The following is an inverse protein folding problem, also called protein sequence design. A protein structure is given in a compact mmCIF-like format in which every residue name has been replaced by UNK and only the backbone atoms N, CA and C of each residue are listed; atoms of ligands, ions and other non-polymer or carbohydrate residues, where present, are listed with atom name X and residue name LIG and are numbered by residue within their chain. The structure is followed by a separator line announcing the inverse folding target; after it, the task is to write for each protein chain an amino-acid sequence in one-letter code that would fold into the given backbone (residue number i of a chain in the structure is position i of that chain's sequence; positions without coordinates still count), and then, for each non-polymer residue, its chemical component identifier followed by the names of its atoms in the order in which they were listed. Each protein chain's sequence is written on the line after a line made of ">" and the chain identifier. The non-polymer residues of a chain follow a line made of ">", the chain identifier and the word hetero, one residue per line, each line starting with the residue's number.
data_IF_395252136567
#
_entry.id   IF_395252136567
#
_cell.length_a   1.000
_cell.length_b   1.000
_cell.length_c   1.000
_cell.angle_alpha   90.00
_cell.angle_beta   90.00
_cell.angle_gamma   90.00
#
_symmetry.space_group_name_H-M   'P 1'
#
loop_
_entity.id
_entity.type
_entity.pdbx_description
1 polymer ?
#
# COMPACT_ATOMS: atom_id res chain seq x y z
N UNK A 1 -0.24 2.55 20.31
CA UNK A 1 -1.50 2.78 19.80
C UNK A 1 -1.68 1.72 18.82
N UNK A 2 -2.44 0.95 18.11
CA UNK A 2 -1.96 -0.01 16.91
C UNK A 2 -3.49 0.32 15.91
N UNK A 3 -3.76 0.61 14.82
CA UNK A 3 -4.55 1.08 13.90
C UNK A 3 -4.30 -0.08 12.80
N UNK A 4 -5.43 -0.78 12.34
CA UNK A 4 -5.54 -1.89 11.47
C UNK A 4 -6.35 -0.59 10.04
N UNK A 5 -5.49 -0.83 8.94
CA UNK A 5 -5.95 -0.32 7.22
C UNK A 5 -6.74 -1.65 6.63
N UNK A 6 -7.24 -1.84 6.41
CA UNK A 6 -7.60 -2.98 5.83
C UNK A 6 -8.21 -2.41 4.23
N UNK A 7 -7.61 -3.38 3.36
CA UNK A 7 -8.24 -3.07 2.39
C UNK A 7 -9.76 -4.17 1.75
N UNK A 8 -10.84 -3.68 1.76
CA UNK A 8 -12.40 -4.20 1.31
C UNK A 8 -12.52 -4.65 0.09
N UNK A 9 -12.12 -3.56 -0.92
CA UNK A 9 -12.69 -3.77 -2.40
C UNK A 9 -10.93 -3.41 -3.11
N UNK A 10 -10.73 -3.95 -4.29
CA UNK A 10 -10.30 -3.38 -4.95
C UNK A 10 -10.52 -3.69 -6.71
N UNK A 11 -9.86 -3.74 -7.44
CA UNK A 11 -10.33 -3.68 -9.06
C UNK A 11 -10.89 -2.01 -9.85
N UNK A 12 -12.40 -1.86 -9.35
CA UNK A 12 -13.25 -0.71 -9.91
C UNK A 12 -12.85 0.73 -9.01
N UNK A 13 -12.82 0.07 -7.84
CA UNK A 13 -12.62 1.18 -6.70
C UNK A 13 -11.28 0.35 -5.83
N UNK A 14 -10.63 1.07 -4.92
CA UNK A 14 -10.09 0.90 -4.43
C UNK A 14 -10.60 1.20 -2.50
N UNK A 15 -11.70 0.40 -1.66
CA UNK A 15 -11.65 0.59 -0.53
C UNK A 15 -11.18 0.40 0.75
N UNK A 16 -11.29 1.26 1.57
CA UNK A 16 -10.43 0.81 2.68
C UNK A 16 -11.00 1.00 4.25
N UNK A 17 -11.06 0.03 4.62
CA UNK A 17 -11.60 0.68 6.35
C UNK A 17 -10.45 1.20 7.42
N UNK A 18 -10.33 1.72 8.15
CA UNK A 18 -9.43 2.13 8.82
C UNK A 18 -10.10 1.65 10.51
N UNK A 19 -9.53 0.77 11.16
CA UNK A 19 -10.04 0.58 12.70
C UNK A 19 -8.86 0.35 13.54
N UNK A 20 -9.46 0.59 15.10
CA UNK A 20 -8.57 0.08 16.10
C UNK A 20 -9.53 -0.77 17.16
N UNK A 21 -8.99 -1.70 17.66
CA UNK A 21 -9.47 -2.08 18.82
C UNK A 21 -10.86 -2.91 18.05
N UNK A 22 -11.00 -2.85 17.17
CA UNK A 22 -12.39 -3.52 16.37
C UNK A 22 -13.15 -2.45 16.11
N UNK A 23 -13.29 -1.31 16.29
CA UNK A 23 -13.93 -0.18 15.99
C UNK A 23 -13.75 0.19 14.81
N UNK A 24 -14.50 0.67 13.68
CA UNK A 24 -14.36 1.72 12.66
C UNK A 24 -13.81 2.70 13.08
N UNK A 25 -12.85 3.66 12.56
CA UNK A 25 -12.67 5.02 12.66
C UNK A 25 -12.95 5.80 11.57
N UNK A 26 -12.50 5.45 10.32
CA UNK A 26 -12.70 5.60 9.28
C UNK A 26 -12.59 5.06 8.44
N UNK A 27 -13.11 5.18 6.75
CA UNK A 27 -13.35 4.64 5.69
C UNK A 27 -12.78 5.41 4.69
N UNK A 28 -11.86 4.85 3.79
CA UNK A 28 -10.91 5.73 2.45
C UNK A 28 -11.68 4.78 1.42
N UNK A 29 -11.58 5.74 0.55
CA UNK A 29 -11.57 5.11 -1.17
C UNK A 29 -10.26 6.46 -2.00
N UNK A 30 -9.42 4.98 -2.94
CA UNK A 30 -8.90 5.90 -3.90
C UNK A 30 -9.25 5.08 -5.80
N UNK A 31 -9.05 5.79 -5.77
CA UNK A 31 -9.28 5.41 -7.82
C UNK A 31 -8.73 4.08 -8.23
N UNK A 32 -9.47 3.61 -8.94
CA UNK A 32 -8.58 2.23 -9.78
C UNK A 32 -7.72 2.43 -10.50
N UNK A 33 -7.40 3.43 -11.44
CA UNK A 33 -6.70 3.59 -12.18
C UNK A 33 -5.68 4.57 -12.12
N UNK A 34 -4.50 4.59 -11.99
CA UNK A 34 -3.17 5.75 -12.72
C UNK A 34 -3.59 5.73 -13.77
N UNK A 35 -4.27 7.29 -14.51
CA UNK A 35 -4.40 7.26 -15.68
C UNK A 35 -3.40 8.66 -15.49
N UNK A 36 -2.28 8.11 -16.66
CA UNK A 36 -1.24 9.20 -17.15
C UNK A 36 -1.87 10.45 -18.39
N UNK A 37 -3.53 10.82 -18.62
CA UNK A 37 -4.15 11.58 -19.34
C UNK A 37 -3.94 12.97 -18.77
N UNK A 38 -3.73 13.75 -20.26
CA UNK A 38 -2.94 15.26 -19.57
C UNK A 38 -4.17 16.31 -19.52
N UNK A 39 -5.59 15.83 -19.55
CA UNK A 39 -6.78 16.40 -19.38
C UNK A 39 -8.03 16.22 -18.50
N UNK A 40 -8.27 16.62 -17.28
CA UNK A 40 -8.71 16.75 -16.29
C UNK A 40 -8.70 15.25 -15.41
N UNK A 41 -7.53 15.27 -14.99
CA UNK A 41 -6.93 14.12 -14.54
C UNK A 41 -6.80 14.02 -13.26
N UNK A 42 -7.31 15.52 -12.35
CA UNK A 42 -7.21 15.96 -11.32
C UNK A 42 -8.21 14.99 -10.66
N UNK A 43 -9.83 15.01 -11.22
CA UNK A 43 -10.84 14.24 -10.65
C UNK A 43 -10.53 12.93 -10.32
N UNK A 44 -10.21 12.49 -11.96
CA UNK A 44 -9.74 11.03 -11.25
C UNK A 44 -8.80 10.40 -10.26
N UNK A 45 -7.98 10.83 -9.77
CA UNK A 45 -6.66 10.57 -8.60
C UNK A 45 -7.30 11.08 -7.42
N UNK A 46 -8.50 11.61 -7.25
CA UNK A 46 -8.72 11.89 -5.94
C UNK A 46 -9.28 10.84 -4.81
N UNK A 47 -8.15 10.43 -3.81
CA UNK A 47 -8.41 9.94 -2.69
C UNK A 47 -9.39 10.30 -1.41
N UNK A 48 -10.54 10.01 -1.49
CA UNK A 48 -11.32 10.40 -0.34
C UNK A 48 -11.27 9.51 1.03
N UNK A 49 -10.95 10.46 2.16
CA UNK A 49 -11.25 9.96 3.51
C UNK A 49 -12.43 10.18 4.50
N UNK A 50 -13.60 9.61 5.05
CA UNK A 50 -14.61 9.85 5.41
C UNK A 50 -14.21 9.23 6.97
N UNK A 51 -15.31 9.90 8.00
CA UNK A 51 -15.70 9.20 9.06
C UNK A 51 -16.66 8.15 9.17
N UNK A 52 -17.01 7.00 10.07
CA UNK A 52 -18.29 6.08 9.67
C UNK A 52 -19.41 6.58 9.60
N UNK A 53 -20.14 7.84 9.37
CA UNK A 53 -21.18 8.73 8.83
C UNK A 53 -21.24 8.89 7.82
N UNK A 54 -20.35 8.44 7.03
CA UNK A 54 -20.04 9.26 5.67
C UNK A 54 -19.53 10.08 5.72
N UNK A 55 -19.43 11.27 6.30
CA UNK A 55 -19.08 12.82 6.17
C UNK A 55 -17.05 13.00 5.47
N UNK A 56 -17.08 13.52 4.24
CA UNK A 56 -15.93 13.45 4.32
C UNK A 56 -14.92 14.13 5.39
N UNK A 57 -13.93 13.79 5.83
CA UNK A 57 -12.44 14.43 6.60
C UNK A 57 -11.62 14.87 5.89
N UNK A 58 -11.22 14.58 4.80
CA UNK A 58 -10.27 14.96 3.65
C UNK A 58 -11.04 14.13 2.16
N UNK A 59 -10.16 14.93 1.03
CA UNK A 59 -9.87 14.74 0.10
C UNK A 59 -8.76 14.91 -0.72
N UNK A 60 -8.05 14.36 -1.28
CA UNK A 60 -6.92 14.81 -2.04
C UNK A 60 -6.99 15.46 -3.64
N UNK A 61 -6.38 16.29 -3.97
CA UNK A 61 -6.16 17.12 -5.31
C UNK A 61 -4.80 16.66 -5.63
N UNK A 62 -4.60 15.93 -6.94
CA UNK A 62 -3.45 15.83 -7.83
C UNK A 62 -3.09 17.02 -7.99
N UNK A 63 -1.42 17.66 -7.90
CA UNK A 63 -0.71 18.65 -8.32
C UNK A 63 -0.04 18.49 -9.87
N UNK A 64 -1.18 18.36 -10.94
CA UNK A 64 -0.46 17.84 -11.84
C UNK A 64 0.30 18.67 -12.43
N UNK A 65 0.31 20.03 -12.79
CA UNK A 65 1.17 21.35 -13.28
C UNK A 65 2.87 20.99 -12.36
N UNK A 66 2.69 20.58 -11.10
CA UNK A 66 3.79 20.89 -10.66
C UNK A 66 4.41 19.38 -10.58
N UNK A 67 3.66 18.14 -10.69
CA UNK A 67 4.48 17.03 -11.27
C UNK A 67 5.00 16.98 -12.43
N UNK A 68 4.17 17.39 -13.74
CA UNK A 68 4.63 17.74 -14.63
C UNK A 68 5.79 18.40 -15.25
N UNK A 69 6.30 19.80 -13.97
CA UNK A 69 7.11 20.12 -14.06
C UNK A 69 8.64 19.32 -13.83
N UNK A 70 8.09 18.63 -12.60
CA UNK A 70 9.16 17.64 -11.37
C UNK A 70 9.64 16.80 -12.54
N UNK A 71 8.60 16.15 -13.21
CA UNK A 71 9.13 14.63 -14.24
C UNK A 71 9.58 15.21 -15.80
N UNK A 72 9.02 16.27 -16.20
CA UNK A 72 10.18 16.90 -17.54
C UNK A 72 11.24 17.14 -17.33
N UNK A 73 11.88 16.77 -16.38
CA UNK A 73 13.48 16.98 -15.97
C UNK A 73 14.15 16.09 -15.52
N UNK A 74 13.98 15.16 -16.28
CA UNK A 74 15.41 13.65 -16.20
C UNK A 74 16.27 14.09 -15.40
N UNK A 75 16.64 13.19 -13.91
CA UNK A 75 17.82 13.10 -13.60
C UNK A 75 17.86 14.48 -12.77
N UNK A 76 16.40 15.16 -12.22
CA UNK A 76 16.83 16.62 -11.70
C UNK A 76 17.29 16.48 -10.27
N UNK A 77 17.47 15.30 -9.52
CA UNK A 77 17.14 14.99 -8.50
C UNK A 77 19.46 14.74 -8.16
N UNK A 78 19.99 14.83 -8.89
CA UNK A 78 21.15 14.94 -9.51
C UNK A 78 21.95 16.46 -9.38
N UNK A 79 21.07 17.15 -10.14
CA UNK A 79 21.68 18.69 -10.26
C UNK A 79 20.94 19.95 -9.23
N UNK A 80 19.89 18.88 -8.90
CA UNK A 80 18.95 19.70 -7.58
C UNK A 80 18.95 19.10 -6.05
N UNK A 81 18.77 19.66 -4.78
CA UNK A 81 18.80 19.04 -3.54
C UNK A 81 17.50 18.53 -3.60
N UNK A 82 16.94 17.33 -4.03
CA UNK A 82 15.51 16.85 -3.95
C UNK A 82 14.40 17.23 -4.98
N UNK A 83 13.97 16.10 -6.01
CA UNK A 83 12.84 16.26 -6.85
C UNK A 83 11.69 15.73 -6.53
N UNK A 84 10.39 16.15 -6.45
CA UNK A 84 8.96 15.80 -5.79
C UNK A 84 8.21 15.10 -6.71
N UNK A 85 8.09 14.08 -6.46
CA UNK A 85 7.02 13.30 -7.31
C UNK A 85 6.03 13.07 -6.70
N UNK A 86 4.59 12.67 -7.25
CA UNK A 86 3.07 12.31 -6.84
C UNK A 86 2.55 13.06 -5.52
N UNK A 87 2.73 14.37 -6.38
CA UNK A 87 2.26 15.15 -5.40
C UNK A 87 0.87 15.31 -5.11
N UNK A 88 0.38 15.33 -4.07
CA UNK A 88 -1.12 15.00 -3.57
C UNK A 88 -1.37 16.23 -2.49
N UNK A 89 -2.47 17.58 -2.42
CA UNK A 89 -2.54 18.10 -1.74
C UNK A 89 -3.45 17.51 -1.09
N UNK A 90 -3.87 17.67 0.50
CA UNK A 90 -4.58 17.54 1.64
C UNK A 90 -5.47 19.00 1.40
N UNK A 91 -6.82 18.07 1.01
CA UNK A 91 -8.04 19.16 1.21
C UNK A 91 -8.64 18.84 2.46
N UNK A 92 -8.73 19.57 3.27
CA UNK A 92 -10.07 19.57 4.77
C UNK A 92 -10.68 20.51 4.69
N UNK A 93 -12.31 20.44 5.58
CA UNK A 93 -13.29 21.38 5.87
C UNK A 93 -12.63 22.85 5.70
N UNK A 94 -11.69 23.21 6.10
CA UNK A 94 -11.08 24.15 5.89
C UNK A 94 -10.29 25.05 4.55
N UNK A 95 -10.12 23.95 3.85
CA UNK A 95 -9.32 24.14 2.83
C UNK A 95 -7.82 23.19 2.90
N UNK A 96 -7.05 23.80 2.43
CA UNK A 96 -5.52 22.75 2.07
C UNK A 96 -4.89 23.08 3.88
N UNK A 97 -4.83 21.94 3.61
CA UNK A 97 -4.48 21.22 4.90
C UNK A 97 -2.59 20.81 5.11
N UNK A 98 -1.85 20.63 3.63
CA UNK A 98 -1.10 19.87 3.68
C UNK A 98 -0.79 19.19 2.29
N UNK A 99 -0.10 18.21 2.06
CA UNK A 99 0.22 17.51 1.00
C UNK A 99 0.99 16.25 1.41
N UNK A 100 0.77 15.46 0.46
CA UNK A 100 1.43 14.17 0.33
C UNK A 100 2.59 14.14 -0.74
N UNK A 101 3.18 13.52 -0.64
CA UNK A 101 4.75 13.80 -2.15
C UNK A 101 5.89 12.72 -1.64
N UNK A 102 6.43 11.99 -2.84
CA UNK A 102 7.95 11.67 -2.72
C UNK A 102 8.83 12.55 -2.62
N UNK A 103 9.84 12.70 -2.15
CA UNK A 103 10.93 13.16 -2.40
C UNK A 103 12.45 12.24 -2.79
N UNK A 104 12.91 12.29 -3.90
CA UNK A 104 14.32 11.71 -4.09
C UNK A 104 15.37 12.69 -4.15
N UNK A 105 16.42 12.49 -3.47
CA UNK A 105 17.71 13.38 -2.88
C UNK A 105 19.49 12.42 -3.77
N UNK A 106 18.44 11.16 -4.48
CA UNK A 106 19.29 10.62 -5.49
C UNK A 106 18.86 9.19 -5.89
N UNK A 107 19.78 8.36 -6.47
CA UNK A 107 19.41 6.86 -6.92
C UNK A 107 18.69 6.39 -6.38
N UNK A 108 19.00 6.31 -5.04
CA UNK A 108 19.21 5.66 -3.90
C UNK A 108 17.98 6.09 -2.55
N UNK A 109 18.11 7.35 -1.98
CA UNK A 109 17.68 8.09 -1.57
C UNK A 109 16.00 8.88 -1.69
N UNK A 110 15.05 8.08 -1.59
CA UNK A 110 14.17 8.07 -1.80
C UNK A 110 13.42 8.15 -0.30
N UNK A 111 12.03 9.60 0.47
CA UNK A 111 11.48 9.32 1.15
C UNK A 111 10.19 9.94 0.39
N UNK A 112 8.93 9.56 1.75
CA UNK A 112 7.65 10.27 1.92
C UNK A 112 7.66 11.44 2.69
N UNK A 113 7.28 12.45 2.22
CA UNK A 113 6.63 13.56 2.67
C UNK A 113 5.58 13.58 3.24
N UNK A 114 4.86 14.05 5.07
CA UNK A 114 3.78 14.34 4.72
C UNK A 114 3.14 15.45 5.55
N UNK A 115 3.01 15.98 4.86
CA UNK A 115 2.41 17.70 5.15
C UNK A 115 1.15 17.93 5.64
N UNK A 116 0.86 18.32 7.36
CA UNK A 116 0.14 18.69 8.15
C UNK A 116 0.18 19.35 9.12
N UNK A 117 -0.89 20.37 9.37
CA UNK A 117 -0.45 21.55 9.90
C UNK A 117 0.76 22.14 10.53
N UNK A 118 1.20 22.37 9.17
CA UNK A 118 2.31 23.41 8.96
C UNK A 118 3.79 22.17 9.49
N UNK A 119 3.91 20.83 9.91
CA UNK A 119 4.78 20.15 10.04
C UNK A 119 4.81 19.19 8.95
N UNK A 120 6.48 18.68 8.76
CA UNK A 120 6.61 17.72 7.56
C UNK A 120 6.97 16.61 8.92
N UNK A 121 6.56 15.23 8.20
CA UNK A 121 7.01 14.15 8.85
C UNK A 121 7.23 13.43 7.36
N UNK A 122 8.83 12.37 7.97
CA UNK A 122 9.15 12.07 7.29
C UNK A 122 9.03 10.06 7.18
N UNK A 123 8.60 9.63 6.22
CA UNK A 123 8.33 8.40 5.67
C UNK A 123 9.51 7.49 5.19
N UNK A 124 10.04 6.39 5.47
CA UNK A 124 11.30 6.07 5.11
C UNK A 124 10.65 4.03 4.84
N UNK A 125 10.26 3.76 3.22
CA UNK A 125 9.84 2.63 3.01
C UNK A 125 11.26 1.75 2.63
N UNK A 126 10.49 0.27 3.14
CA UNK A 126 11.56 -0.19 2.98
C UNK A 126 11.23 -1.68 2.62
N UNK A 127 11.82 -2.75 1.91
CA UNK A 127 11.40 -4.28 1.90
C UNK A 127 12.24 -4.92 2.24
N UNK A 128 11.97 -5.81 4.00
CA UNK A 128 12.74 -6.74 4.24
C UNK A 128 11.91 -8.13 4.74
N UNK A 129 12.66 -9.41 3.65
CA UNK A 129 11.86 -10.43 3.88
C UNK A 129 10.17 -10.71 3.30
N UNK A 130 9.13 -11.30 3.97
CA UNK A 130 8.23 -10.56 3.49
C UNK A 130 7.08 -10.18 4.01
N UNK A 131 7.98 -8.88 4.38
CA UNK A 131 7.09 -7.71 4.60
C UNK A 131 7.73 -6.03 4.33
N UNK A 132 7.06 -5.35 4.22
CA UNK A 132 7.38 -3.78 3.92
C UNK A 132 7.01 -3.24 4.98
N UNK A 133 8.15 -1.95 5.06
CA UNK A 133 7.78 -1.39 6.56
C UNK A 133 8.10 0.07 6.24
N UNK A 134 7.57 0.71 6.74
CA UNK A 134 7.45 2.87 6.66
C UNK A 134 7.61 3.09 8.02
N UNK A 135 8.70 3.54 8.10
CA UNK A 135 9.10 3.89 9.52
C UNK A 135 8.82 5.35 9.43
N UNK A 136 7.71 6.63 10.02
CA UNK A 136 7.83 7.85 10.50
C UNK A 136 8.36 8.19 11.50
N UNK A 137 8.81 9.69 10.84
CA UNK A 137 9.73 10.37 11.63
C UNK A 137 8.93 12.01 11.90
N UNK A 138 9.14 12.20 13.02
CA UNK A 138 9.45 14.07 13.56
C UNK A 138 10.28 14.39 13.70
N UNK A 139 11.11 15.10 12.59
CA UNK A 139 12.51 15.30 12.89
C UNK A 139 13.67 13.88 13.00
N UNK A 140 14.10 13.62 14.19
CA UNK A 140 15.27 12.45 14.32
C UNK A 140 14.26 11.84 15.45
N UNK A 141 12.79 12.04 15.52
CA UNK A 141 12.08 11.12 16.49
C UNK A 141 11.31 9.99 15.74
N UNK A 142 12.05 8.86 15.92
CA UNK A 142 10.47 7.68 14.86
C UNK A 142 9.00 7.61 15.54
N UNK A 143 7.83 7.96 15.56
CA UNK A 143 6.99 8.60 16.18
C UNK A 143 5.50 7.16 15.23
N UNK A 144 6.22 6.52 14.43
CA UNK A 144 4.91 5.62 13.87
C UNK A 144 5.45 4.79 13.01
N UNK A 145 5.21 3.33 12.86
CA UNK A 145 5.35 2.37 11.75
C UNK A 145 3.91 1.67 10.93
N UNK A 146 4.17 1.98 9.71
CA UNK A 146 3.66 0.96 9.05
C UNK A 146 4.15 -0.18 8.41
N UNK A 147 3.36 -1.11 8.95
CA UNK A 147 3.64 -2.16 8.91
C UNK A 147 2.76 -3.01 7.72
N UNK A 148 3.05 -3.64 6.01
CA UNK A 148 2.47 -4.31 5.59
C UNK A 148 3.11 -5.95 4.97
N UNK A 149 1.95 -7.01 4.83
CA UNK A 149 2.69 -8.06 4.74
C UNK A 149 2.99 -8.27 3.01
N UNK A 150 4.04 -9.15 2.39
CA UNK A 150 4.18 -8.90 1.41
C UNK A 150 3.06 -10.30 0.77
N UNK A 151 2.43 -10.91 1.31
CA UNK A 151 1.41 -11.70 0.90
C UNK A 151 0.27 -11.64 0.89
N UNK A 152 -0.60 -11.51 -0.27
CA UNK A 152 -1.97 -10.10 -0.31
C UNK A 152 -2.75 -11.28 -1.29
N UNK A 153 -3.87 -11.57 -0.34
CA UNK A 153 -4.74 -12.32 -1.25
C UNK A 153 -6.22 -11.93 -1.65
N UNK A 154 -6.48 -12.28 -2.88
CA UNK A 154 -7.95 -11.31 -3.28
C UNK A 154 -7.43 -10.05 -3.80
N UNK A 155 -6.14 -9.63 -3.70
CA UNK A 155 -5.55 -8.37 -3.99
C UNK A 155 -6.27 -7.52 -3.11
N UNK A 156 -6.04 -7.74 -2.12
CA UNK A 156 -7.01 -7.12 -1.04
C UNK A 156 -5.44 -6.90 0.11
N UNK A 157 -5.00 -6.01 0.27
CA UNK A 157 -4.02 -5.19 0.70
C UNK A 157 -4.66 -4.69 2.28
N UNK A 158 -3.34 -5.22 3.55
CA UNK A 158 -3.72 -4.90 4.76
C UNK A 158 -2.76 -4.25 5.23
N UNK A 159 -2.40 -3.09 6.19
CA UNK A 159 -1.35 -2.53 6.16
C UNK A 159 -1.61 -2.14 8.40
N UNK A 160 -0.91 -2.29 9.28
CA UNK A 160 -0.67 -2.78 10.33
C UNK A 160 0.34 -1.15 10.70
N UNK A 161 -0.49 -0.12 11.49
CA UNK A 161 0.45 1.50 11.90
C UNK A 161 -0.14 1.28 13.12
N UNK A 162 1.36 0.91 14.01
CA UNK A 162 1.90 1.65 14.96
C UNK A 162 2.20 3.07 15.11
N UNK A 163 1.43 3.57 16.29
CA UNK A 163 1.84 4.84 16.18
C UNK A 163 1.60 5.51 17.99
N UNK A 164 2.75 6.23 18.06
CA UNK A 164 2.89 6.69 19.76
C UNK A 164 1.29 7.79 20.21
N UNK A 165 1.26 7.20 21.12
CA UNK A 165 -0.32 7.99 21.75
C UNK A 165 -0.03 9.34 21.66
N UNK A 166 1.05 10.07 21.97
CA UNK A 166 1.15 11.60 22.06
C UNK A 166 0.78 11.97 20.55
N UNK A 167 1.35 11.09 19.48
CA UNK A 167 0.96 11.61 18.17
C UNK A 167 -0.82 11.07 18.11
N UNK A 168 -1.66 10.57 19.08
CA UNK A 168 -2.90 10.02 18.21
C UNK A 168 -3.78 11.35 17.70
N UNK A 169 -3.40 12.74 17.36
CA UNK A 169 -4.26 13.78 17.12
C UNK A 169 -4.15 13.33 15.58
N UNK A 170 -2.70 13.06 14.77
CA UNK A 170 -2.17 12.82 13.46
C UNK A 170 -2.75 11.24 12.97
N UNK A 171 -3.70 10.49 13.50
CA UNK A 171 -3.97 9.06 13.15
C UNK A 171 -4.45 9.29 11.98
N UNK A 172 -5.66 9.91 11.57
CA UNK A 172 -6.60 10.38 10.19
C UNK A 172 -5.23 10.47 9.46
N UNK A 173 -4.29 11.62 9.76
CA UNK A 173 -3.49 11.88 8.04
C UNK A 173 -2.79 10.94 8.41
N UNK A 174 -2.21 9.75 9.03
CA UNK A 174 -0.91 9.01 8.56
C UNK A 174 -2.18 7.43 7.99
N UNK A 175 -3.10 7.55 8.55
CA UNK A 175 -4.09 7.15 8.32
C UNK A 175 -4.22 7.13 6.50
N UNK A 176 -4.81 8.11 6.36
CA UNK A 176 -4.84 8.81 5.28
C UNK A 176 -3.60 8.44 4.03
N UNK A 177 -2.35 8.78 4.31
CA UNK A 177 -0.85 8.66 4.35
C UNK A 177 -0.73 6.87 3.72
N UNK A 178 -1.54 6.14 4.64
CA UNK A 178 -0.73 4.62 4.16
C UNK A 178 -2.29 4.57 2.83
N UNK A 179 -3.16 5.28 2.67
CA UNK A 179 -3.65 4.57 1.44
C UNK A 179 -3.22 5.32 0.33
N UNK A 180 -3.03 6.61 0.58
CA UNK A 180 -1.79 7.42 -0.31
C UNK A 180 -0.68 6.42 -0.99
N UNK A 181 0.40 6.08 0.01
CA UNK A 181 0.94 5.14 0.25
C UNK A 181 0.90 3.79 -0.81
N UNK A 182 -0.23 3.42 -0.47
CA UNK A 182 -0.67 2.17 -1.21
C UNK A 182 -0.87 2.29 -2.52
N UNK A 183 -1.58 3.57 -2.81
CA UNK A 183 -1.96 4.08 -4.28
C UNK A 183 -0.89 4.42 -4.76
N UNK A 184 -0.13 4.70 -4.47
CA UNK A 184 1.74 4.75 -5.30
C UNK A 184 2.10 4.16 -5.79
N UNK A 185 2.38 2.56 -4.31
CA UNK A 185 3.32 2.27 -4.47
C UNK A 185 2.90 0.53 -4.88
N UNK A 186 1.30 -0.03 -5.06
CA UNK A 186 0.76 -1.52 -5.12
C UNK A 186 -0.46 -1.29 -5.62
N UNK A 187 -1.27 -0.16 -6.00
CA UNK A 187 -2.75 -0.01 -6.25
C UNK A 187 -2.60 -1.48 -7.23
N UNK A 188 -3.22 -2.30 -6.83
CA UNK A 188 -4.00 -3.46 -7.85
C UNK A 188 -4.99 -3.57 -8.93
N UNK A 189 -5.00 -2.16 -9.45
CA UNK A 189 -5.97 -1.61 -10.75
C UNK A 189 -6.08 -2.53 -11.91
N UNK A 190 -7.28 -3.25 -11.78
CA UNK A 190 -7.16 -3.98 -13.23
C UNK A 190 -6.82 -5.38 -13.01
N UNK A 191 -6.60 -5.61 -12.11
CA UNK A 191 -6.43 -7.07 -11.25
C UNK A 191 -7.46 -7.77 -11.11
N UNK A 192 -7.33 -9.21 -11.02
CA UNK A 192 -8.47 -9.96 -11.33
C UNK A 192 -8.71 -9.87 -9.25
N UNK A 193 -9.52 -9.82 -8.70
CA UNK A 193 -10.05 -9.48 -7.46
C UNK A 193 -10.48 -11.20 -6.43
N UNK A 194 -10.65 -12.53 -6.62
CA UNK A 194 -10.61 -13.32 -6.56
C UNK A 194 -10.09 -14.56 -6.93
N UNK A 195 -9.79 -15.34 -6.17
CA UNK A 195 -8.76 -16.60 -6.21
C UNK A 195 -7.44 -16.26 -6.59
N UNK A 196 -6.76 -15.30 -6.37
CA UNK A 196 -5.76 -15.22 -6.37
C UNK A 196 -4.74 -14.57 -5.03
N UNK A 197 -3.77 -14.51 -5.23
CA UNK A 197 -2.74 -15.20 -4.49
C UNK A 197 -1.22 -14.56 -5.00
N UNK A 198 -0.64 -13.18 -4.35
CA UNK A 198 0.96 -13.01 -4.49
C UNK A 198 2.02 -13.14 -2.98
N UNK A 199 2.67 -13.81 -3.25
CA UNK A 199 3.73 -13.96 -2.07
C UNK A 199 4.98 -13.43 -2.75
N UNK A 200 5.22 -12.21 -2.23
CA UNK A 200 6.52 -11.59 -2.47
C UNK A 200 7.37 -11.92 -1.67
N UNK A 201 9.13 -11.82 -1.49
CA UNK A 201 10.19 -11.78 -0.67
C UNK A 201 11.08 -10.40 -1.58
N UNK A 202 10.96 -9.33 -0.71
CA UNK A 202 11.65 -8.44 -1.25
C UNK A 202 12.71 -7.69 0.05
N UNK A 203 13.92 -7.12 -0.73
CA UNK A 203 14.73 -6.61 0.05
C UNK A 203 15.20 -5.02 -0.74
N UNK A 204 15.06 -4.03 0.25
CA UNK A 204 15.48 -2.54 -0.54
C UNK A 204 17.13 -2.37 -0.02
N UNK A 205 18.25 -1.88 -0.46
CA UNK A 205 18.97 -1.58 -0.96
C UNK A 205 18.96 -0.22 -0.67
N UNK A 206 19.94 0.45 0.29
CA UNK A 206 19.90 1.92 0.62
C UNK A 206 19.91 2.45 1.84
N UNK A 207 19.87 3.86 1.98
CA UNK A 207 19.98 4.29 3.03
C UNK A 207 18.69 4.54 4.03
N UNK A 208 17.51 4.25 3.53
CA UNK A 208 16.63 3.64 4.20
C UNK A 208 16.41 2.65 4.99
N UNK A 209 17.53 1.82 5.50
CA UNK A 209 17.91 0.96 6.13
C UNK A 209 17.73 1.23 7.81
N UNK A 210 19.45 2.30 7.47
CA UNK A 210 19.78 2.92 8.39
C UNK A 210 18.13 3.59 9.49
N UNK A 211 17.08 4.00 8.93
CA UNK A 211 15.66 4.15 9.04
C UNK A 211 14.79 3.53 10.21
N UNK A 212 15.32 2.07 9.92
CA UNK A 212 14.42 0.83 10.47
C UNK A 212 15.09 0.22 11.52
N UNK A 213 14.06 0.93 12.82
CA UNK A 213 14.43 0.04 13.51
C UNK A 213 13.74 -1.30 14.37
N UNK A 214 13.98 -2.92 13.65
CA UNK A 214 12.89 -3.83 13.92
C UNK A 214 12.57 -4.25 15.28
N UNK A 215 13.43 -3.65 16.48
CA UNK A 215 13.16 -3.98 17.87
C UNK A 215 11.92 -2.54 18.27
N UNK A 216 11.72 -1.19 17.20
CA UNK A 216 10.98 -0.02 17.74
C UNK A 216 10.00 -0.43 18.46
N UNK A 217 8.67 -1.44 17.41
CA UNK A 217 7.50 -2.01 17.85
C UNK A 217 7.76 -2.51 19.78
N UNK A 218 8.55 -3.19 19.83
CA UNK A 218 8.81 -4.14 21.57
C UNK A 218 9.28 -3.11 22.23
N UNK A 219 9.99 -2.01 21.78
CA UNK A 219 10.86 -1.08 22.43
C UNK A 219 9.39 0.33 22.93
N UNK A 220 8.78 0.42 22.24
CA UNK A 220 7.84 2.03 22.54
C UNK A 220 6.65 0.78 22.49
N UNK A 221 6.28 0.36 22.49
CA UNK A 221 4.88 -0.49 22.79
C UNK A 221 5.03 -1.95 23.69
N UNK A 222 6.06 -2.38 24.20
CA UNK A 222 6.29 -3.14 25.03
C UNK A 222 6.15 -4.70 23.87
N UNK A 223 6.83 -6.01 24.63
CA UNK A 223 7.00 -7.05 23.54
C UNK A 223 5.41 -7.90 23.15
N UNK A 224 4.79 -7.78 23.80
CA UNK A 224 3.23 -8.36 23.93
C UNK A 224 2.80 -8.14 22.25
N UNK A 225 2.79 -6.42 22.36
CA UNK A 225 2.52 -5.31 20.76
C UNK A 225 3.30 -5.83 19.39
N UNK A 226 4.48 -7.01 19.65
CA UNK A 226 5.27 -7.06 18.99
C UNK A 226 5.07 -8.56 18.15
N UNK A 227 4.80 -9.04 19.39
CA UNK A 227 4.10 -10.64 19.15
C UNK A 227 2.91 -10.92 18.36
N UNK A 228 2.02 -9.85 18.82
CA UNK A 228 0.76 -9.88 18.24
C UNK A 228 0.54 -9.50 16.95
N UNK A 229 1.40 -8.46 16.08
CA UNK A 229 1.92 -8.19 15.35
C UNK A 229 2.37 -9.40 13.90
N UNK A 230 3.65 -9.71 14.84
CA UNK A 230 3.68 -11.57 14.22
C UNK A 230 2.99 -12.18 14.26
N UNK A 231 2.04 -12.88 15.04
CA UNK A 231 0.99 -13.75 15.24
C UNK A 231 0.13 -13.25 13.58
N UNK A 232 -0.71 -11.76 13.80
CA UNK A 232 -1.23 -11.66 12.77
C UNK A 232 -0.62 -11.79 11.12
N UNK A 233 0.76 -11.38 11.33
CA UNK A 233 1.48 -11.43 9.79
C UNK A 233 1.99 -13.10 9.77
N UNK A 234 1.91 -13.81 10.36
CA UNK A 234 2.32 -15.08 10.57
C UNK A 234 0.57 -15.56 9.62
N UNK A 235 -0.53 -15.55 10.16
CA UNK A 235 -2.03 -15.53 9.94
C UNK A 235 -1.70 -15.75 8.74
N UNK A 236 -1.90 -14.35 8.15
CA UNK A 236 -2.03 -13.84 6.71
C UNK A 236 -0.98 -14.79 6.13
N UNK A 237 0.10 -15.22 6.40
CA UNK A 237 0.83 -15.73 5.23
C UNK A 237 0.59 -17.42 5.23
N UNK A 238 0.11 -17.73 6.22
CA UNK A 238 -0.69 -19.24 6.60
C UNK A 238 -1.49 -19.36 5.51
N UNK A 239 -2.96 -18.32 5.28
CA UNK A 239 -3.61 -18.17 4.55
C UNK A 239 -3.27 -18.21 2.85
N UNK A 240 -2.47 -17.06 2.81
CA UNK A 240 -1.86 -17.13 1.33
C UNK A 240 -1.13 -18.68 0.88
N UNK A 241 -0.63 -18.70 2.13
CA UNK A 241 0.18 -20.71 1.42
C UNK A 241 -0.94 -21.67 1.59
N UNK A 242 -2.16 -21.64 1.98
CA UNK A 242 -3.07 -22.16 2.30
C UNK A 242 -4.08 -22.52 0.73
N UNK A 243 -4.31 -21.12 0.34
CA UNK A 243 -5.17 -20.50 -0.96
C UNK A 243 -4.21 -20.88 -2.50
N UNK A 244 -3.07 -20.73 -2.07
CA UNK A 244 -2.14 -21.17 -3.32
C UNK A 244 -1.73 -22.63 -3.10
N UNK A 245 -1.84 -23.13 -2.57
CA UNK A 245 -1.88 -24.41 -2.23
C UNK A 245 -3.01 -25.25 -3.44
N UNK A 246 -3.98 -24.71 -2.82
CA UNK A 246 -5.33 -24.63 -3.56
C UNK A 246 -5.75 -24.50 -4.70
N UNK A 247 -5.45 -23.22 -5.29
CA UNK A 247 -5.02 -22.67 -6.60
C UNK A 247 -4.40 -23.97 -7.48
N UNK A 248 -3.09 -23.88 -7.31
CA UNK A 248 -2.20 -25.75 -7.91
C UNK A 248 -2.80 -26.69 -7.90
N UNK A 249 -3.23 -27.03 -6.83
CA UNK A 249 -4.31 -28.48 -7.18
C UNK A 249 -5.42 -28.39 -7.84
N UNK A 250 -6.01 -27.12 -8.04
CA UNK A 250 -7.27 -26.77 -8.90
C UNK A 250 -6.69 -26.61 -10.88
N UNK A 251 -5.49 -26.33 -10.43
CA UNK A 251 -4.84 -25.67 -11.92
C UNK A 251 -4.23 -27.95 -12.61
N UNK A 252 -3.32 -27.91 -11.47
CA UNK A 252 -3.36 -29.66 -11.62
C UNK A 252 -4.35 -30.55 -12.37
N UNK A 253 -5.42 -30.41 -11.90
CA UNK A 253 -6.36 -30.91 -11.68
C UNK A 253 -7.00 -31.04 -13.74
N UNK A 254 -7.38 -29.56 -13.52
CA UNK A 254 -7.29 -28.95 -14.63
C UNK A 254 -6.64 -29.34 -15.92
N UNK A 255 -5.69 -29.46 -15.68
CA UNK A 255 -4.22 -29.78 -17.17
C UNK A 255 -4.22 -31.45 -17.03
N UNK A 256 -4.53 -32.38 -16.19
CA UNK A 256 -4.54 -33.63 -16.17
C UNK A 256 -6.02 -33.88 -16.62
N UNK A 257 -7.43 -33.13 -16.96
CA UNK A 257 -8.28 -33.44 -17.94
C UNK A 257 -8.28 -33.01 -19.36
N UNK A 258 -7.53 -31.90 -19.14
CA UNK A 258 -6.75 -31.74 -20.80
C UNK A 258 -5.92 -32.38 -21.67
N UNK A 259 -5.22 -32.92 -20.89
CA UNK A 259 -4.64 -34.40 -20.88
C UNK A 259 -5.01 -35.71 -21.66
N UNK A 260 -6.04 -35.44 -21.02
CA UNK A 260 -6.70 -36.93 -20.92
C UNK A 260 -8.25 -36.45 -22.23
N UNK A 261 -8.37 -34.91 -22.09
CA UNK A 261 -9.05 -35.42 -23.26
C UNK A 261 -8.26 -35.21 -24.79
N UNK A 262 -7.31 -34.65 -24.64
CA UNK A 262 -6.53 -34.78 -26.15
C UNK A 262 -6.01 -36.42 -26.18
N UNK A 263 -6.17 -37.38 -25.88
CA UNK A 263 -5.49 -38.58 -25.83
C UNK A 263 -7.00 -39.35 -26.14
N UNK A 264 -7.99 -39.00 -25.29
CA UNK A 264 -9.48 -39.70 -26.38
C UNK A 264 -9.07 -38.77 -27.50
N UNK A 265 -9.10 -37.66 -28.24
CA UNK A 265 -9.17 -36.76 -28.93
C UNK A 265 -8.40 -37.71 -30.25
N UNK A 266 -7.31 -37.79 -29.84
CA UNK A 266 -6.11 -38.87 -30.71
C UNK A 266 -6.79 -39.93 -30.82
N UNK A 267 -7.38 -40.68 -29.99
CA UNK A 267 -7.52 -42.10 -30.23
C UNK A 267 -9.19 -42.68 -31.44
N UNK A 268 -9.85 -41.08 -31.02
CA UNK A 268 -10.94 -41.25 -31.76
C UNK A 268 -10.82 -40.85 -33.46
N UNK A 269 -9.43 -39.94 -33.43
CA UNK A 269 -9.26 -39.24 -34.53
C UNK A 269 -8.55 -40.79 -35.20
N UNK A 270 -7.50 -41.37 -35.00
CA UNK A 270 -6.67 -42.90 -35.22
C UNK A 270 -8.10 -43.96 -35.79
N UNK A 271 -8.88 -43.57 -35.06
CA UNK A 271 -9.74 -45.17 -34.89
C UNK A 271 -10.94 -44.57 -36.35
N UNK A 272 -11.22 -43.26 -37.05
CA UNK A 272 -11.85 -42.42 -37.93
C UNK A 272 -11.45 -42.45 -38.88
N UNK A 273 -9.74 -42.09 -39.63
CA UNK A 273 -8.83 -42.05 -39.99
C UNK A 273 -7.72 -43.08 -40.52
N UNK A 274 -7.77 -44.54 -39.84
CA UNK A 274 -7.40 -45.22 -40.53
C UNK A 274 -7.81 -46.75 -40.99
#
# INVERSE_FOLDING_TARGET
>A
MLVTIQQTKSNIENLFEVSSNGQLLFQAKAPWMKISLPFNAEDLRELTFSNPAGEIVYTTRYKFIDNLVEESIPFKYLLTKGQRFGQFEIIGRNGSEGAFYVMQNGLFDSKFCIECSGKVYLGYSLDKGRNNYVSIYDGVKQIAQITKPLTVTDNLDVYFLHIKDEYASIIPVLSFFTVYYDYQKYNHSGELTKNTVQISNSYTYGKNNDKYNPNWIAKEFGQQAADELEQKLRKIRAQGSAQAKKIVKLVGLAYLVLILLAIVLFVVLKSTLG
#
